data_IF_998119949475
#
_entry.id   IF_998119949475
#
_cell.length_a   1.000
_cell.length_b   1.000
_cell.length_c   1.000
_cell.angle_alpha   90.00
_cell.angle_beta   90.00
_cell.angle_gamma   90.00
#
_symmetry.space_group_name_H-M   'P 1'
#
loop_
_entity.id
_entity.type
_entity.pdbx_description
1 polymer ?
#
# COMPACT_ATOMS: atom_id res chain seq x y z
N UNK A 1 -5.17 -23.70 -5.16
CA UNK A 1 -4.49 -22.05 -4.28
C UNK A 1 -5.21 -21.43 -3.75
N UNK A 2 -5.04 -20.71 -2.82
CA UNK A 2 -6.44 -19.79 -2.71
C UNK A 2 -5.30 -18.55 -2.39
N UNK A 3 -5.96 -17.64 -3.67
CA UNK A 3 -5.43 -16.25 -3.45
C UNK A 3 -5.49 -15.54 -2.40
N UNK A 4 -4.63 -15.08 -1.07
CA UNK A 4 -5.63 -13.89 -0.42
C UNK A 4 -5.56 -12.53 -0.62
N UNK A 5 -6.33 -12.42 -1.01
CA UNK A 5 -6.41 -10.59 -1.32
C UNK A 5 -5.53 -10.12 -0.14
N UNK A 6 -4.64 -9.75 -0.28
CA UNK A 6 -3.99 -8.73 0.74
C UNK A 6 -4.73 -7.47 0.85
N UNK A 7 -5.34 -7.27 1.29
CA UNK A 7 -5.99 -5.72 1.29
C UNK A 7 -4.74 -4.99 2.08
N UNK A 8 -4.54 -3.89 1.04
CA UNK A 8 -2.92 -3.04 1.81
C UNK A 8 -3.60 -1.77 1.96
N UNK A 9 -4.02 -1.98 3.40
CA UNK A 9 -4.63 -0.60 4.06
C UNK A 9 -3.39 0.23 3.81
N UNK A 10 -3.22 1.31 3.29
CA UNK A 10 -2.49 2.99 3.20
C UNK A 10 -2.27 3.54 4.52
N UNK A 11 -3.65 3.38 5.34
CA UNK A 11 -2.85 4.56 6.76
C UNK A 11 -2.80 3.62 7.52
N UNK A 12 -2.74 3.00 7.59
CA UNK A 12 -2.53 1.56 8.86
C UNK A 12 -0.68 1.30 8.54
N UNK A 13 -0.54 1.08 7.32
CA UNK A 13 0.79 0.57 6.69
C UNK A 13 1.76 2.07 6.63
N UNK A 14 0.92 3.06 6.38
CA UNK A 14 2.13 4.34 6.84
C UNK A 14 1.97 4.85 8.39
N UNK A 15 0.85 4.73 8.77
CA UNK A 15 1.64 4.85 10.55
C UNK A 15 2.70 3.73 11.15
N UNK A 16 2.79 2.36 10.45
CA UNK A 16 3.91 1.76 11.08
C UNK A 16 4.91 2.13 9.94
N UNK A 17 5.12 2.32 9.30
CA UNK A 17 6.31 3.12 8.19
C UNK A 17 6.62 4.44 9.22
N UNK A 18 5.89 5.17 9.37
CA UNK A 18 5.86 5.93 10.47
C UNK A 18 7.08 5.70 11.83
N UNK A 19 6.33 4.79 12.71
CA UNK A 19 6.50 4.70 13.75
C UNK A 19 8.09 3.95 14.16
N UNK A 20 8.31 2.91 12.54
CA UNK A 20 9.58 2.27 12.74
C UNK A 20 11.02 3.17 12.37
N UNK A 21 10.49 4.45 11.73
CA UNK A 21 11.23 5.40 11.06
C UNK A 21 11.88 6.30 12.74
N UNK A 22 10.94 6.52 13.26
CA UNK A 22 10.69 6.99 14.42
C UNK A 22 11.87 6.54 15.45
N UNK A 23 11.88 5.04 15.79
CA UNK A 23 12.19 3.77 16.33
C UNK A 23 13.55 4.09 15.78
N UNK A 24 13.82 3.91 14.91
CA UNK A 24 15.05 3.39 13.85
C UNK A 24 15.75 5.16 14.41
N UNK A 25 15.92 6.27 14.64
CA UNK A 25 16.46 7.49 14.10
C UNK A 25 16.59 7.53 16.12
N UNK A 26 15.48 7.34 16.93
CA UNK A 26 15.62 7.27 18.20
C UNK A 26 17.24 6.20 18.77
N UNK A 27 17.32 5.19 18.08
CA UNK A 27 18.23 4.25 18.15
C UNK A 27 19.61 4.78 17.93
N UNK A 28 19.83 5.54 16.77
CA UNK A 28 20.69 5.24 15.87
C UNK A 28 21.22 7.05 16.74
N UNK A 29 20.49 7.85 17.33
CA UNK A 29 20.76 9.08 17.96
C UNK A 29 21.30 9.04 19.40
N UNK A 30 20.76 7.40 19.97
CA UNK A 30 20.80 7.43 21.41
C UNK A 30 22.62 7.25 21.76
N UNK A 31 22.70 8.04 22.73
CA UNK A 31 24.77 8.01 22.81
C UNK A 31 25.17 6.23 23.21
N UNK A 32 26.49 6.30 22.41
CA UNK A 32 27.05 5.09 23.15
C UNK A 32 27.67 4.77 24.33
N UNK A 33 27.35 3.81 25.08
CA UNK A 33 27.72 3.69 26.34
C UNK A 33 29.11 3.68 26.67
N UNK A 34 29.62 3.89 27.80
CA UNK A 34 31.22 3.79 27.71
C UNK A 34 31.44 3.74 29.38
N UNK A 35 33.09 3.12 29.42
CA UNK A 35 33.05 2.60 31.00
C UNK A 35 34.46 3.39 30.95
N UNK A 36 34.58 3.58 32.56
CA UNK A 36 36.10 4.05 32.90
C UNK A 36 36.68 2.83 33.25
N UNK A 37 38.07 2.79 32.61
CA UNK A 37 38.98 1.76 32.44
C UNK A 37 39.56 2.14 33.98
N UNK A 38 39.91 1.26 34.97
CA UNK A 38 39.77 1.03 36.59
C UNK A 38 40.98 -0.21 36.63
N UNK A 39 41.40 -0.64 35.69
CA UNK A 39 42.49 -1.75 35.43
C UNK A 39 41.94 -2.79 36.44
N UNK A 40 40.52 -3.02 36.77
CA UNK A 40 39.75 -4.39 37.41
C UNK A 40 39.11 -5.44 36.62
N UNK A 41 39.37 -6.67 36.83
CA UNK A 41 38.54 -7.64 36.03
C UNK A 41 37.60 -7.66 36.27
N UNK A 42 36.72 -6.63 37.25
CA UNK A 42 35.02 -6.10 36.56
C UNK A 42 34.84 -5.62 35.91
N UNK A 43 35.71 -4.15 35.57
CA UNK A 43 35.75 -3.51 34.81
C UNK A 43 35.82 -3.94 33.23
N UNK A 44 37.32 -5.39 32.82
CA UNK A 44 36.94 -5.69 31.84
C UNK A 44 36.16 -6.47 31.55
N UNK A 45 35.17 -6.58 32.27
CA UNK A 45 33.63 -7.91 32.18
C UNK A 45 32.85 -6.68 31.61
N UNK A 46 32.64 -5.48 32.16
CA UNK A 46 31.80 -4.60 32.48
C UNK A 46 32.28 -3.71 30.55
N UNK A 47 32.82 -3.55 30.36
CA UNK A 47 33.31 -3.45 28.76
C UNK A 47 32.80 -3.91 27.79
N UNK A 48 33.14 -5.30 28.16
CA UNK A 48 32.78 -6.30 27.17
C UNK A 48 30.71 -6.44 26.68
N UNK A 49 30.19 -5.98 28.11
CA UNK A 49 28.72 -5.84 27.92
C UNK A 49 28.57 -4.65 27.47
N UNK A 50 28.69 -3.94 27.78
CA UNK A 50 28.85 -1.81 27.22
C UNK A 50 29.37 -2.46 25.42
N UNK A 51 29.95 -3.03 24.99
CA UNK A 51 30.11 -2.90 23.56
C UNK A 51 29.18 -4.04 23.01
N UNK A 52 28.86 -4.83 23.50
CA UNK A 52 27.99 -5.81 23.03
C UNK A 52 26.54 -4.87 23.02
N UNK A 53 26.18 -4.70 24.13
CA UNK A 53 25.25 -3.62 24.13
C UNK A 53 24.67 -2.33 23.20
N UNK A 54 26.37 -1.56 22.63
CA UNK A 54 25.94 -0.80 21.84
C UNK A 54 26.12 -1.65 20.43
N UNK A 55 26.77 -2.28 20.11
CA UNK A 55 26.61 -3.42 18.98
C UNK A 55 25.07 -3.84 18.63
N UNK A 56 24.13 -3.86 19.94
CA UNK A 56 22.92 -5.06 19.58
C UNK A 56 22.20 -3.33 19.17
N UNK A 57 22.26 -2.46 20.01
CA UNK A 57 21.58 -1.30 19.82
C UNK A 57 21.48 -0.66 17.86
N UNK A 58 22.89 -0.68 17.38
CA UNK A 58 23.16 -0.62 16.15
C UNK A 58 22.58 -1.40 15.00
N UNK A 59 22.80 -2.76 15.43
CA UNK A 59 21.94 -3.52 14.43
C UNK A 59 20.81 -3.56 14.50
N UNK A 60 19.69 -3.18 15.63
CA UNK A 60 18.62 -2.77 16.03
C UNK A 60 17.79 -1.64 15.03
N UNK A 61 18.50 -0.90 15.20
CA UNK A 61 18.55 0.46 14.24
C UNK A 61 18.68 -0.08 12.47
N UNK A 62 19.36 -0.43 12.59
CA UNK A 62 19.67 -0.87 10.75
C UNK A 62 18.82 -1.91 10.28
N UNK A 63 18.16 -3.14 11.47
CA UNK A 63 16.82 -3.86 10.82
C UNK A 63 15.78 -2.73 11.05
N UNK A 64 15.77 -2.01 11.68
CA UNK A 64 14.33 -1.05 11.59
C UNK A 64 14.69 -0.28 10.44
N UNK A 65 15.39 0.34 10.05
CA UNK A 65 16.38 0.99 8.90
C UNK A 65 15.48 0.05 7.31
N UNK A 66 15.50 -0.92 7.31
CA UNK A 66 15.76 -2.09 6.76
C UNK A 66 13.77 -2.18 6.29
N UNK A 67 13.88 -2.78 7.48
CA UNK A 67 12.13 -3.23 7.42
C UNK A 67 10.89 -1.35 6.86
N UNK A 68 11.35 -0.61 7.43
CA UNK A 68 10.86 0.46 7.03
C UNK A 68 10.82 0.91 5.68
N UNK A 69 12.15 0.95 4.97
CA UNK A 69 12.36 0.93 3.54
C UNK A 69 11.80 0.29 2.91
N UNK A 70 11.94 -0.86 2.86
CA UNK A 70 11.42 -2.41 2.38
C UNK A 70 9.58 -1.81 2.58
N UNK A 71 9.12 -1.66 3.37
CA UNK A 71 7.59 -1.84 3.33
C UNK A 71 7.33 -0.12 2.70
N UNK A 72 7.28 0.32 3.12
CA UNK A 72 7.63 2.14 2.04
C UNK A 72 7.84 1.89 0.06
N UNK A 73 8.70 0.91 0.04
CA UNK A 73 8.57 0.88 -1.26
C UNK A 73 7.43 0.00 -1.68
N UNK A 74 7.61 -1.42 -1.27
CA UNK A 74 6.19 -2.35 -1.18
C UNK A 74 4.91 -1.34 -1.06
N UNK A 75 4.79 -0.20 -0.28
CA UNK A 75 3.39 0.60 -0.24
C UNK A 75 3.56 1.52 -1.68
N UNK A 76 4.45 1.65 -2.08
CA UNK A 76 4.32 2.73 -3.37
C UNK A 76 4.42 1.80 -4.46
N UNK A 77 4.61 0.32 -4.40
CA UNK A 77 4.36 -0.43 -5.48
C UNK A 77 2.99 -0.65 -5.34
N UNK A 78 2.07 -1.16 -4.34
CA UNK A 78 0.75 -1.43 -4.34
C UNK A 78 -0.19 -0.02 -4.64
N UNK A 79 0.11 1.02 -4.57
CA UNK A 79 -0.59 2.52 -5.09
C UNK A 79 -0.58 2.34 -6.63
N UNK A 80 1.02 2.61 -6.55
CA UNK A 80 1.12 2.32 -8.33
C UNK A 80 0.43 1.02 -8.90
N UNK A 81 -0.19 0.15 -8.61
CA UNK A 81 -0.80 -1.09 -9.21
C UNK A 81 -2.04 -0.71 -8.87
N UNK A 82 -2.40 -0.08 -7.89
CA UNK A 82 -3.97 0.05 -7.68
C UNK A 82 -4.41 1.13 -8.76
N UNK A 83 -3.57 2.44 -9.14
CA UNK A 83 -3.91 3.35 -9.81
C UNK A 83 -4.42 2.63 -11.45
N UNK A 84 -3.26 1.79 -11.61
CA UNK A 84 -3.16 1.22 -12.96
C UNK A 84 -4.27 0.69 -13.25
N UNK A 85 -4.92 -0.32 -12.06
CA UNK A 85 -6.25 -1.15 -12.50
C UNK A 85 -7.28 -0.06 -12.14
N UNK A 86 -7.41 1.15 -11.61
CA UNK A 86 -8.40 1.86 -11.41
C UNK A 86 -8.50 2.68 -13.06
N UNK A 87 -7.23 2.73 -13.94
CA UNK A 87 -7.26 3.62 -14.90
C UNK A 87 -7.75 2.88 -15.98
N UNK A 88 -7.57 1.02 -15.82
CA UNK A 88 -7.84 0.35 -16.95
C UNK A 88 -9.95 -0.24 -16.31
N UNK A 89 -10.01 -0.03 -15.27
CA UNK A 89 -11.52 -0.06 -15.11
C UNK A 89 -12.09 1.14 -15.60
N UNK A 90 -11.84 2.43 -15.24
CA UNK A 90 -12.31 3.90 -16.17
C UNK A 90 -12.32 3.81 -17.35
N UNK A 91 -11.14 2.66 -18.53
CA UNK A 91 -11.58 2.69 -19.76
C UNK A 91 -12.90 1.69 -20.06
N UNK A 92 -12.57 0.38 -19.34
CA UNK A 92 -13.75 -0.64 -19.67
C UNK A 92 -15.31 0.55 -19.29
N UNK A 93 -15.29 1.43 -18.76
CA UNK A 93 -16.82 1.99 -18.58
C UNK A 93 -16.77 2.92 -19.74
N UNK A 94 -15.68 3.67 -20.07
CA UNK A 94 -15.59 4.54 -21.26
C UNK A 94 -16.25 3.49 -22.55
N UNK A 95 -15.46 2.59 -22.81
CA UNK A 95 -16.01 1.83 -23.47
C UNK A 95 -17.27 1.24 -23.34
N UNK A 96 -17.55 0.71 -22.35
CA UNK A 96 -18.90 0.41 -21.95
C UNK A 96 -20.07 1.39 -22.42
N UNK A 97 -19.94 2.78 -22.33
CA UNK A 97 -20.93 4.11 -22.48
C UNK A 97 -20.79 4.32 -23.58
N UNK A 98 -19.45 4.39 -24.33
CA UNK A 98 -19.63 4.51 -25.60
C UNK A 98 -20.61 3.88 -26.76
N UNK A 99 -20.51 2.68 -25.94
CA UNK A 99 -21.45 1.08 -27.42
C UNK A 99 -22.77 1.61 -26.68
N UNK A 100 -23.28 1.48 -25.48
CA UNK A 100 -24.24 1.86 -25.19
C UNK A 100 -25.10 3.25 -25.69
N UNK A 101 -24.07 3.99 -26.15
CA UNK A 101 -24.62 5.24 -26.48
C UNK A 101 -25.20 4.80 -27.64
N UNK A 102 -24.29 4.35 -28.75
CA UNK A 102 -24.20 4.23 -29.74
C UNK A 102 -25.64 2.82 -30.39
N UNK A 103 -25.73 2.30 -29.40
CA UNK A 103 -26.01 0.66 -29.50
C UNK A 103 -27.82 0.37 -28.99
N UNK A 104 -27.84 1.74 -28.04
CA UNK A 104 -29.06 2.11 -26.82
C UNK A 104 -30.20 2.41 -28.23
N UNK A 105 -31.34 1.50 -28.40
CA UNK A 105 -32.42 2.06 -29.48
C UNK A 105 -33.37 2.89 -28.94
N UNK A 106 -33.66 3.99 -29.36
CA UNK A 106 -34.28 5.17 -28.77
C UNK A 106 -35.49 4.35 -28.60
N UNK A 107 -36.40 4.25 -27.08
CA UNK A 107 -37.15 4.25 -26.85
C UNK A 107 -38.71 4.81 -27.47
N UNK A 108 -39.45 3.62 -27.86
CA UNK A 108 -40.32 4.76 -28.63
C UNK A 108 -40.76 5.37 -27.75
N UNK A 109 -41.15 6.96 -28.00
CA UNK A 109 -41.96 7.61 -27.60
C UNK A 109 -43.22 7.75 -28.65
N UNK A 110 -44.45 7.08 -27.69
CA UNK A 110 -45.53 6.73 -28.25
C UNK A 110 -46.75 7.35 -29.44
N UNK A 111 -46.26 7.56 -30.35
CA UNK A 111 -47.34 7.89 -31.40
C UNK A 111 -47.51 7.20 -32.85
N UNK A 112 -46.79 5.89 -32.99
CA UNK A 112 -47.43 5.21 -34.00
C UNK A 112 -48.12 4.80 -34.21
N UNK A 113 -49.42 5.67 -34.73
CA UNK A 113 -50.73 5.35 -35.24
C UNK A 113 -51.12 4.46 -35.80
N UNK A 114 -50.64 3.21 -35.85
CA UNK A 114 -51.22 1.83 -36.48
C UNK A 114 -52.72 2.30 -37.37
N UNK A 115 -52.62 3.16 -38.73
CA UNK A 115 -53.90 2.93 -39.32
C UNK A 115 -54.45 1.19 -39.87
N UNK A 116 -55.02 0.72 -39.44
CA UNK A 116 -55.76 -0.66 -39.66
C UNK A 116 -56.50 -0.75 -40.86
N UNK A 117 -56.44 -1.45 -42.03
CA UNK A 117 -56.67 -1.27 -43.46
C UNK A 117 -57.75 -2.34 -43.16
N UNK A 118 -59.05 -2.01 -43.76
CA UNK A 118 -60.00 -2.70 -43.76
C UNK A 118 -60.30 -3.43 -44.88
N UNK A 119 -60.09 -4.71 -44.93
CA UNK A 119 -60.01 -5.08 -46.65
C UNK A 119 -61.60 -5.30 -46.85
N UNK A 120 -62.07 -4.86 -48.62
CA UNK A 120 -62.76 -4.67 -49.20
C UNK A 120 -63.83 -6.00 -49.25
N UNK A 121 -64.46 -6.52 -48.66
CA UNK A 121 -65.14 -7.63 -49.38
C UNK A 121 -65.48 -7.32 -50.82
N UNK A 122 -64.95 -8.17 -51.81
CA UNK A 122 -65.80 -8.75 -53.43
C UNK A 122 -65.77 -10.53 -53.18
#
# INVERSE_FOLDING_TARGET
>A
MTYRVLEWNYEEVNSIIAKLSNACLELTNTPALSTSDTGSEHDATLSKHVTALNSTRRHMAWILNGIYLGLAAATEDFMCTDDAVADVMREIQRYNDEYNHKYTPPVPTGNTQITAVTPSSS
#
